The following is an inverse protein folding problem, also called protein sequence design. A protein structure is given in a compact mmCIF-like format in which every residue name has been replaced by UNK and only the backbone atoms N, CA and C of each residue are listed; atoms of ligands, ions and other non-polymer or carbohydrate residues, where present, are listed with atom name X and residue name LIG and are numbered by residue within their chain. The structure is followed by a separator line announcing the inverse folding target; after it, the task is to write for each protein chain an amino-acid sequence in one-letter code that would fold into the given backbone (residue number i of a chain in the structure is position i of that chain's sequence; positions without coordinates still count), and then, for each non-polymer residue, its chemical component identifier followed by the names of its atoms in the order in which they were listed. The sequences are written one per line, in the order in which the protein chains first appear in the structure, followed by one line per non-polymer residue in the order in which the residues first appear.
data_IF_088614031488
#
_entry.id   IF_088614031488
#
_cell.length_a   1.000
_cell.length_b   1.000
_cell.length_c   1.000
_cell.angle_alpha   90.00
_cell.angle_beta   90.00
_cell.angle_gamma   90.00
#
_symmetry.space_group_name_H-M   'P 1'
#
loop_
_entity.id
_entity.type
_entity.pdbx_description
1 polymer ?
#
# COMPACT_ATOMS: atom_id res chain seq x y z
N UNK A 1 -4.87 -3.01 7.59
CA UNK A 1 -3.85 -2.03 8.16
C UNK A 1 -2.97 -1.52 6.92
N UNK A 2 -2.05 -0.57 7.47
CA UNK A 2 -0.90 0.25 6.48
C UNK A 2 -2.02 1.13 5.28
N UNK A 3 -1.48 0.99 4.19
CA UNK A 3 -2.45 1.93 3.10
C UNK A 3 -3.47 1.23 3.08
N UNK A 4 -3.92 -0.02 3.08
CA UNK A 4 -5.09 -0.36 2.89
C UNK A 4 -6.21 0.34 3.86
N UNK A 5 -5.26 0.36 5.31
CA UNK A 5 -6.43 1.37 6.35
C UNK A 5 -6.58 2.24 5.52
N UNK A 6 -5.80 3.13 5.37
CA UNK A 6 -5.72 4.59 4.72
C UNK A 6 -6.64 4.67 3.17
N UNK A 7 -6.99 3.52 2.49
CA UNK A 7 -7.86 3.82 1.07
C UNK A 7 -9.53 3.17 2.12
N UNK A 8 -9.68 2.25 2.41
CA UNK A 8 -10.85 1.67 3.59
C UNK A 8 -11.62 3.40 4.17
N UNK A 9 -10.44 3.93 4.54
CA UNK A 9 -10.88 5.25 5.56
C UNK A 9 -11.24 5.75 4.53
N UNK A 10 -10.52 6.11 3.29
CA UNK A 10 -11.05 7.00 2.23
C UNK A 10 -12.29 7.13 1.70
N UNK A 11 -12.52 5.61 1.33
CA UNK A 11 -14.10 5.23 0.88
C UNK A 11 -14.93 5.26 1.91
N UNK A 12 -14.58 4.93 2.77
CA UNK A 12 -15.49 5.00 4.50
C UNK A 12 -16.53 6.91 4.55
N UNK A 13 -15.71 7.38 3.94
CA UNK A 13 -16.38 9.01 4.10
C UNK A 13 -16.94 9.52 2.60
N UNK A 14 -17.26 8.43 1.40
CA UNK A 14 -17.69 8.79 0.67
C UNK A 14 -17.40 9.23 -0.88
N UNK A 15 -15.42 9.30 -0.50
CA UNK A 15 -14.86 9.36 -1.56
C UNK A 15 -14.37 8.35 -2.33
N UNK A 16 -13.69 8.39 -3.70
CA UNK A 16 -13.03 8.11 -4.31
C UNK A 16 -11.80 7.14 -4.09
N UNK A 17 -11.52 5.62 -4.25
CA UNK A 17 -9.75 5.69 -3.89
C UNK A 17 -9.11 4.94 -4.36
N UNK A 18 -7.85 4.79 -5.09
CA UNK A 18 -7.34 3.93 -5.82
C UNK A 18 -6.13 3.32 -5.04
N UNK A 19 -6.07 1.85 -4.85
CA UNK A 19 -5.01 1.66 -3.97
C UNK A 19 -3.95 0.87 -4.66
N UNK A 20 -2.81 1.63 -4.90
CA UNK A 20 -1.68 0.80 -5.96
C UNK A 20 -0.82 0.22 -4.51
N UNK A 21 -0.41 -1.23 -4.51
CA UNK A 21 0.43 -1.68 -3.70
C UNK A 21 0.80 -2.59 -4.20
N UNK A 22 1.80 -3.66 -3.30
CA UNK A 22 2.24 -5.08 -3.90
C UNK A 22 1.64 -5.95 -2.40
N UNK A 23 1.51 -6.97 -2.77
CA UNK A 23 1.19 -8.37 -1.78
C UNK A 23 1.85 -9.49 -2.50
N UNK A 24 1.98 -10.88 -1.27
CA UNK A 24 2.99 -11.66 -1.83
C UNK A 24 1.63 -12.80 -2.53
N UNK A 25 1.85 -13.69 -2.58
CA UNK A 25 1.47 -14.99 -3.44
C UNK A 25 1.00 -15.66 -2.49
N UNK A 26 0.24 -15.33 -1.18
CA UNK A 26 -0.53 -16.28 -0.02
C UNK A 26 -1.90 -15.80 0.80
N UNK A 27 -2.10 -16.81 1.78
CA UNK A 27 -3.47 -16.43 2.15
C UNK A 27 -3.62 -15.19 2.62
N UNK A 28 -2.73 -14.40 2.93
CA UNK A 28 -2.49 -13.14 3.57
C UNK A 28 -3.22 -11.93 2.46
N UNK A 29 -2.51 -12.39 1.42
CA UNK A 29 -2.45 -11.21 0.18
C UNK A 29 -4.00 -11.22 -0.70
N UNK A 30 -4.63 -12.98 -0.88
CA UNK A 30 -5.92 -12.93 -0.90
C UNK A 30 -6.63 -12.99 0.22
N UNK A 31 -6.38 -12.39 1.26
CA UNK A 31 -7.26 -11.79 2.00
C UNK A 31 -7.83 -10.39 2.13
N UNK A 32 -6.31 -10.04 2.26
CA UNK A 32 -6.71 -8.02 2.03
C UNK A 32 -7.22 -8.00 0.51
N UNK A 33 -7.03 -8.54 -0.46
CA UNK A 33 -7.47 -8.33 -1.76
C UNK A 33 -9.43 -8.40 -1.27
N UNK A 34 -9.92 -9.11 -0.71
CA UNK A 34 -11.40 -9.04 -0.52
C UNK A 34 -11.47 -8.28 0.60
N UNK A 35 -10.79 -8.24 2.32
CA UNK A 35 -11.11 -7.11 2.63
C UNK A 35 -11.28 -5.42 1.75
N UNK A 36 -10.46 -5.43 1.32
CA UNK A 36 -10.37 -3.65 0.37
C UNK A 36 -11.59 -3.95 -1.02
N UNK A 37 -12.14 -4.97 -1.71
CA UNK A 37 -13.21 -5.39 -1.99
C UNK A 37 -14.88 -4.62 -1.91
N UNK A 38 -14.63 -5.43 -0.08
CA UNK A 38 -15.83 -5.31 0.83
C UNK A 38 -15.82 -3.62 1.28
N UNK A 39 -14.61 -2.94 1.25
CA UNK A 39 -14.67 -1.76 1.34
C UNK A 39 -14.70 -0.98 0.44
N UNK A 40 -15.28 -1.42 -1.02
CA UNK A 40 -15.17 -0.61 -2.35
C UNK A 40 -14.24 0.07 -2.69
N UNK A 41 -13.32 -0.71 -2.55
CA UNK A 41 -12.06 0.18 -3.04
C UNK A 41 -11.22 0.05 -4.28
N UNK A 42 -10.91 0.82 -5.03
CA UNK A 42 -10.45 0.38 -6.44
C UNK A 42 -8.69 -0.06 -6.21
N UNK A 43 -8.47 -1.45 -6.72
CA UNK A 43 -7.38 -1.74 -6.27
C UNK A 43 -6.24 -2.55 -7.39
N UNK A 44 -4.79 -2.17 -7.06
CA UNK A 44 -4.35 -1.94 -8.05
C UNK A 44 -3.27 -3.01 -7.13
N UNK A 45 -2.86 -4.17 -7.28
CA UNK A 45 -2.48 -5.57 -6.11
C UNK A 45 -1.27 -5.93 -7.02
N UNK A 46 0.40 -5.74 -6.78
CA UNK A 46 0.82 -6.51 -7.72
C UNK A 46 1.22 -7.69 -7.06
N UNK A 47 1.24 -8.84 -7.15
CA UNK A 47 1.73 -10.09 -7.13
C UNK A 47 3.31 -10.24 -6.87
N UNK A 48 3.27 -10.51 -5.35
CA UNK A 48 5.25 -10.65 -5.67
C UNK A 48 5.45 -12.57 -4.89
N UNK A 49 5.38 -13.15 -6.28
CA UNK A 49 5.94 -14.48 -5.81
C UNK A 49 7.21 -14.71 -5.08
N UNK A 50 8.27 -13.90 -5.04
CA UNK A 50 9.61 -14.10 -3.99
C UNK A 50 9.13 -13.91 -3.02
N UNK A 51 8.73 -12.97 -1.92
CA UNK A 51 7.99 -12.20 -0.56
C UNK A 51 6.51 -12.89 -0.49
N UNK A 52 6.60 -12.48 1.46
CA UNK A 52 4.83 -12.87 2.10
C UNK A 52 4.81 -11.31 1.96
N UNK A 53 3.22 -11.60 2.08
CA UNK A 53 2.67 -10.15 2.18
C UNK A 53 3.14 -9.88 3.33
N UNK A 54 2.90 -8.72 3.51
CA UNK A 54 3.66 -8.40 5.28
C UNK A 54 1.78 -8.14 5.88
N UNK A 55 2.88 -8.99 7.29
CA UNK A 55 1.74 -9.14 8.17
C UNK A 55 2.25 -8.27 9.42
N UNK A 56 1.39 -7.74 10.61
CA UNK A 56 1.57 -7.72 11.91
C UNK A 56 0.89 -8.25 12.87
N UNK A 57 1.11 -9.72 13.35
CA UNK A 57 0.36 -10.45 13.95
C UNK A 57 0.98 -9.97 15.53
N UNK A 58 -0.70 -9.46 16.34
CA UNK A 58 -0.37 -9.01 17.81
C UNK A 58 -1.12 -10.24 18.42
N UNK A 59 -0.19 -10.64 19.20
CA UNK A 59 -1.01 -11.97 20.55
C UNK A 59 -1.30 -11.14 21.32
N UNK A 60 -2.54 -11.42 22.18
CA UNK A 60 -3.00 -10.74 23.47
C UNK A 60 -3.42 -10.94 24.09
N UNK A 61 -3.37 -11.19 25.74
CA UNK A 61 -3.79 -11.77 26.30
C UNK A 61 -4.58 -10.88 27.71
N UNK A 62 -5.56 -10.54 28.40
CA UNK A 62 -6.22 -10.25 29.17
C UNK A 62 -5.78 -8.22 29.31
N UNK A 63 -5.94 -8.08 28.26
CA UNK A 63 -5.27 -6.89 27.41
C UNK A 63 -4.37 -6.15 27.59
N UNK A 64 -3.11 -7.60 27.49
CA UNK A 64 -1.90 -7.02 27.26
C UNK A 64 -1.17 -7.62 26.01
N UNK A 65 -0.43 -6.76 25.56
CA UNK A 65 0.19 -7.51 24.12
C UNK A 65 1.02 -8.26 24.40
N UNK A 66 1.49 -9.55 24.24
CA UNK A 66 2.24 -10.11 24.45
C UNK A 66 3.29 -10.78 23.89
N UNK A 67 3.31 -10.69 22.09
CA UNK A 67 4.09 -10.77 21.54
C UNK A 67 3.61 -10.33 19.81
N UNK A 68 4.92 -9.44 19.15
CA UNK A 68 4.27 -9.06 18.11
C UNK A 68 5.18 -9.84 17.53
N UNK A 69 4.48 -10.34 16.00
CA UNK A 69 5.52 -10.91 15.07
C UNK A 69 5.54 -10.21 13.50
N UNK A 70 6.47 -9.86 12.79
CA UNK A 70 6.33 -9.01 11.76
C UNK A 70 7.08 -9.86 10.52
N UNK A 71 5.92 -9.98 9.77
CA UNK A 71 6.33 -10.31 8.59
C UNK A 71 6.78 -9.54 7.19
N UNK A 72 7.59 -9.33 7.17
CA UNK A 72 8.32 -8.06 6.12
C UNK A 72 9.40 -8.85 5.36
N UNK A 73 9.50 -8.58 3.89
CA UNK A 73 10.33 -8.71 2.68
C UNK A 73 10.68 -7.11 2.26
N UNK A 74 11.91 -7.77 1.41
CA UNK A 74 12.34 -6.34 0.25
C UNK A 74 12.02 -6.47 -1.30
N UNK A 75 11.54 -5.76 -1.59
CA UNK A 75 10.86 -5.58 -3.38
C UNK A 75 11.57 -6.25 -4.36
N UNK A 76 11.33 -7.11 -5.51
CA UNK A 76 12.26 -7.28 -6.27
C UNK A 76 12.07 -5.32 -7.55
N UNK A 77 13.27 -5.81 -7.86
CA UNK A 77 13.79 -4.61 -8.82
C UNK A 77 12.71 -4.31 -9.66
N UNK A 78 12.75 -5.53 -10.74
CA UNK A 78 11.39 -5.75 -11.85
C UNK A 78 9.89 -5.57 -11.13
N UNK A 79 9.37 -5.91 -9.90
CA UNK A 79 8.61 -5.31 -9.63
C UNK A 79 8.06 -3.50 -9.15
N UNK A 80 8.98 -3.07 -9.06
CA UNK A 80 9.29 -1.32 -8.45
C UNK A 80 9.11 -0.85 -9.74
N UNK A 81 9.31 -1.64 -10.84
CA UNK A 81 9.41 -0.25 -12.38
C UNK A 81 8.05 -0.75 -12.61
N UNK A 82 7.23 -2.01 -12.59
CA UNK A 82 6.12 -2.39 -12.85
C UNK A 82 4.86 -1.45 -12.12
N UNK A 83 4.97 -1.37 -11.05
CA UNK A 83 4.40 -0.38 -10.10
C UNK A 83 4.65 0.88 -10.04
N UNK A 84 5.35 1.09 -11.07
CA UNK A 84 6.05 2.86 -10.99
C UNK A 84 5.17 3.11 -12.30
N UNK A 85 4.97 2.23 -13.26
CA UNK A 85 4.69 2.41 -14.56
C UNK A 85 3.12 2.45 -14.49
N UNK A 86 2.17 1.65 -13.30
CA UNK A 86 0.88 1.78 -12.94
C UNK A 86 0.50 3.10 -12.31
N UNK A 87 1.57 3.51 -11.54
CA UNK A 87 1.30 4.91 -10.81
C UNK A 87 1.32 6.13 -12.02
N UNK A 88 2.68 5.42 -12.65
CA UNK A 88 2.15 6.90 -13.72
C UNK A 88 0.89 7.38 -14.93
N UNK A 89 0.19 5.91 -14.83
CA UNK A 89 -0.92 5.59 -15.56
C UNK A 89 -2.34 5.95 -14.49
N UNK A 90 -2.14 5.68 -13.43
CA UNK A 90 -3.22 6.11 -12.70
C UNK A 90 -3.21 7.46 -12.01
N UNK A 91 -2.19 8.10 -12.05
CA UNK A 91 -1.87 9.64 -12.23
C UNK A 91 -2.41 10.32 -12.82
N UNK A 92 -3.05 10.08 -13.75
CA UNK A 92 -4.19 10.80 -14.94
C UNK A 92 -5.70 10.72 -14.02
N UNK A 93 -5.81 10.43 -13.27
CA UNK A 93 -7.34 10.12 -12.46
C UNK A 93 -7.93 10.24 -11.38
N UNK A 94 -6.49 11.16 -10.62
CA UNK A 94 -6.18 11.06 -9.00
C UNK A 94 -6.45 12.93 -9.11
N UNK A 95 -7.33 13.32 -7.85
CA UNK A 95 -6.76 14.56 -7.55
C UNK A 95 -5.41 14.69 -6.19
N UNK A 96 -5.58 13.35 -5.56
CA UNK A 96 -4.38 13.73 -5.14
C UNK A 96 -3.54 12.33 -4.40
N UNK A 97 -2.41 12.53 -4.03
CA UNK A 97 -1.49 11.02 -3.99
C UNK A 97 -1.19 10.69 -2.28
N UNK A 98 -1.68 10.05 -1.90
CA UNK A 98 -1.64 9.19 -0.08
C UNK A 98 -0.21 8.51 -0.59
N UNK A 99 1.20 8.60 -0.26
CA UNK A 99 2.08 7.80 0.25
C UNK A 99 1.88 7.57 1.33
N UNK A 100 1.65 6.52 1.98
CA UNK A 100 1.77 5.24 3.16
C UNK A 100 3.48 4.72 3.14
N UNK A 101 4.61 5.71 3.61
CA UNK A 101 5.36 4.90 3.53
C UNK A 101 6.23 4.14 5.05
N UNK A 102 5.86 2.82 5.08
CA UNK A 102 6.54 2.30 6.25
C UNK A 102 7.82 1.70 6.02
N UNK A 103 8.96 2.30 5.65
CA UNK A 103 10.15 1.78 5.26
C UNK A 103 10.40 0.44 5.08
N UNK A 104 9.47 -0.39 4.16
CA UNK A 104 9.49 -1.69 4.15
C UNK A 104 9.85 -2.09 2.78
N UNK A 105 10.39 -1.24 1.90
CA UNK A 105 11.41 -1.36 0.62
C UNK A 105 9.79 -1.52 -0.26
N UNK A 106 8.72 -1.06 -0.77
CA UNK A 106 7.45 -1.69 -1.30
C UNK A 106 7.16 0.20 -2.15
N UNK A 107 7.83 1.17 -1.42
CA UNK A 107 7.93 2.75 -2.43
C UNK A 107 9.80 2.59 -2.27
N UNK A 108 10.38 1.83 -3.61
CA UNK A 108 11.60 1.92 -3.67
C UNK A 108 12.22 2.90 -4.25
N UNK A 109 11.26 4.34 -4.48
CA UNK A 109 11.73 5.50 -5.04
C UNK A 109 10.91 6.78 -4.84
N UNK A 110 10.35 6.96 -3.74
CA UNK A 110 9.79 7.88 -2.75
C UNK A 110 9.79 9.52 -3.57
N UNK A 111 11.03 9.49 -3.73
CA UNK A 111 11.66 10.82 -4.43
C UNK A 111 10.89 11.16 -6.14
N UNK A 112 11.14 9.94 -6.76
CA UNK A 112 10.21 9.61 -8.16
C UNK A 112 8.79 9.79 -8.17
N UNK A 113 8.25 9.07 -7.14
CA UNK A 113 6.65 9.45 -7.47
C UNK A 113 6.47 10.75 -6.94
N UNK A 114 6.93 11.48 -5.85
CA UNK A 114 6.90 12.87 -5.53
C UNK A 114 6.85 13.70 -7.04
N UNK A 115 8.17 13.38 -7.35
CA UNK A 115 8.17 14.55 -9.10
C UNK A 115 6.95 14.26 -9.85
N UNK A 116 7.12 13.18 -9.83
CA UNK A 116 5.88 12.81 -11.04
C UNK A 116 4.42 12.99 -11.00
N UNK A 117 3.90 13.02 -9.27
CA UNK A 117 3.02 14.16 -9.04
C UNK A 117 3.14 15.53 -8.95
N UNK A 118 4.59 15.85 -8.63
CA UNK A 118 4.28 17.35 -8.57
C UNK A 118 5.01 18.08 -10.02
N UNK A 119 4.78 17.21 -11.32
CA UNK A 119 5.02 17.85 -12.64
C UNK A 119 3.26 17.70 -13.23
N UNK A 120 2.77 16.77 -12.70
CA UNK A 120 1.10 16.80 -12.63
C UNK A 120 0.53 18.23 -11.85
N UNK A 121 0.78 19.11 -11.37
CA UNK A 121 0.34 19.45 -9.71
C UNK A 121 -0.39 19.22 -9.15
N UNK A 122 -0.31 17.70 -8.62
CA UNK A 122 -1.03 16.62 -7.74
C UNK A 122 -0.59 17.15 -6.41
N UNK A 123 -0.96 17.60 -5.73
CA UNK A 123 -1.03 17.56 -4.41
C UNK A 123 -0.51 16.10 -4.00
N UNK A 124 0.56 15.44 -3.02
CA UNK A 124 1.02 14.43 -2.33
C UNK A 124 1.04 14.63 -0.30
N UNK A 125 0.64 13.66 -0.06
CA UNK A 125 0.17 13.71 1.26
C UNK A 125 1.20 12.34 1.68
N UNK A 126 2.47 12.69 2.47
CA UNK A 126 2.91 11.63 3.08
C UNK A 126 2.70 11.26 4.30
N UNK A 127 3.12 10.22 4.16
CA UNK A 127 2.51 9.18 5.80
C UNK A 127 4.21 9.04 6.55
N UNK A 128 4.63 9.80 6.79
CA UNK A 128 5.81 9.66 7.24
C UNK A 128 6.39 8.35 8.61
N UNK A 129 6.89 7.30 8.15
CA UNK A 129 7.84 6.40 9.29
C UNK A 129 9.23 7.01 9.30
N UNK A 130 9.58 7.39 10.67
CA UNK A 130 10.90 7.70 11.72
C UNK A 130 11.54 6.23 12.04
#
# INVERSE_FOLDING_TARGET
GGAGNVAANIRSIGAQCCLLSIVGDDPSGRLLDNLLTDAGVDRHLHIDTENRTTEKLRVVSLNQQLIRVDFEGTSNVSLAERVLDDYERLLAGVSVVVVSDYGKGGLCNVPQIVSLARKRAIPVVVDPKG
#
